data_IF_021289313340
#
_entry.id   IF_021289313340
#
_cell.length_a   1.000
_cell.length_b   1.000
_cell.length_c   1.000
_cell.angle_alpha   90.00
_cell.angle_beta   90.00
_cell.angle_gamma   90.00
#
_symmetry.space_group_name_H-M   'P 1'
#
loop_
_entity.id
_entity.type
_entity.pdbx_description
1 polymer ?
#
# COMPACT_ATOMS: atom_id res chain seq x y z
N UNK A 1 -5.14 -3.79 7.03
CA UNK A 1 -5.50 -3.40 6.28
C UNK A 1 -7.04 -3.50 5.31
N UNK A 2 -7.09 -4.96 5.43
CA UNK A 2 -8.64 -5.26 4.73
C UNK A 2 -9.98 -4.17 5.58
N UNK A 3 -10.10 -5.06 6.87
CA UNK A 3 -10.54 -3.75 8.00
C UNK A 3 -10.97 -2.73 7.81
N UNK A 4 -9.66 -1.93 7.53
CA UNK A 4 -9.44 -0.18 7.75
C UNK A 4 -10.62 -0.02 5.95
N UNK A 5 -9.54 -0.95 4.74
CA UNK A 5 -10.80 -0.28 3.79
C UNK A 5 -12.00 -0.68 3.62
N UNK A 6 -12.66 -1.46 3.92
CA UNK A 6 -13.49 -1.44 4.37
C UNK A 6 -14.71 -0.46 5.42
N UNK A 7 -13.97 0.07 6.19
CA UNK A 7 -14.78 1.04 6.65
C UNK A 7 -14.52 2.40 6.30
N UNK A 8 -13.51 2.17 5.65
CA UNK A 8 -12.93 3.54 4.69
C UNK A 8 -14.30 3.61 3.27
N UNK A 9 -14.06 2.84 3.19
CA UNK A 9 -15.24 2.58 1.75
C UNK A 9 -16.77 2.72 2.13
N UNK A 10 -17.20 2.62 2.74
CA UNK A 10 -18.71 2.93 3.38
C UNK A 10 -19.36 4.33 2.84
N UNK A 11 -20.05 4.19 2.54
CA UNK A 11 -21.09 5.40 2.35
C UNK A 11 -20.62 7.02 3.74
N UNK A 12 -21.13 7.90 3.33
CA UNK A 12 -21.08 9.31 4.13
C UNK A 12 -22.23 9.58 4.43
N UNK A 13 -22.93 9.29 5.27
CA UNK A 13 -24.48 9.60 6.03
C UNK A 13 -24.29 11.37 5.84
N UNK A 14 -25.71 11.72 5.71
CA UNK A 14 -26.02 13.00 5.92
C UNK A 14 -25.58 13.47 7.49
N UNK A 15 -25.75 12.96 8.67
CA UNK A 15 -24.71 13.77 9.99
C UNK A 15 -23.08 14.15 9.23
N UNK A 16 -22.50 13.13 8.90
CA UNK A 16 -21.40 12.92 8.63
C UNK A 16 -21.04 14.38 7.87
N UNK A 17 -21.67 14.41 6.69
CA UNK A 17 -21.52 15.40 5.59
C UNK A 17 -21.60 17.09 6.45
N UNK A 18 -22.24 17.47 7.52
CA UNK A 18 -22.51 18.34 8.69
C UNK A 18 -21.25 18.54 9.07
N UNK A 19 -20.26 17.71 9.54
CA UNK A 19 -19.20 17.89 10.19
C UNK A 19 -18.39 19.03 9.58
N UNK A 20 -18.12 19.50 8.76
CA UNK A 20 -17.03 20.30 8.30
C UNK A 20 -17.61 20.88 6.84
N UNK A 21 -19.17 20.76 6.52
CA UNK A 21 -19.71 21.41 5.44
C UNK A 21 -19.41 22.72 4.81
N UNK A 22 -18.91 23.61 5.87
CA UNK A 22 -18.17 24.76 5.44
C UNK A 22 -16.92 24.74 4.74
N UNK A 23 -15.97 23.91 5.00
CA UNK A 23 -14.52 23.26 4.43
C UNK A 23 -14.82 22.56 2.81
N UNK A 24 -15.79 21.42 3.05
CA UNK A 24 -16.74 21.33 1.82
C UNK A 24 -16.85 22.49 0.39
N UNK A 25 -17.42 23.12 1.04
CA UNK A 25 -18.18 24.51 0.65
C UNK A 25 -16.41 25.32 -0.22
N UNK A 26 -15.36 25.58 0.26
CA UNK A 26 -14.61 26.00 -0.14
C UNK A 26 -13.35 25.44 -0.84
N UNK A 27 -13.78 24.22 -0.43
CA UNK A 27 -13.25 23.54 -1.60
C UNK A 27 -13.09 23.33 -2.87
N UNK A 28 -14.65 23.59 -3.46
CA UNK A 28 -15.36 24.10 -4.60
C UNK A 28 -14.97 24.88 -5.31
N UNK A 29 -14.10 25.88 -4.61
CA UNK A 29 -13.35 27.06 -5.25
C UNK A 29 -12.10 26.71 -5.46
N UNK A 30 -11.27 25.25 -5.10
CA UNK A 30 -9.80 25.44 -5.18
C UNK A 30 -9.57 24.88 -6.74
N UNK A 31 -8.42 25.20 -7.26
CA UNK A 31 -7.89 24.63 -8.34
C UNK A 31 -7.68 23.34 -8.23
N UNK A 32 -8.14 22.39 -9.06
CA UNK A 32 -8.01 21.09 -9.16
C UNK A 32 -9.08 20.20 -8.73
N UNK A 33 -10.14 21.04 -8.13
CA UNK A 33 -11.62 20.27 -7.37
C UNK A 33 -11.87 19.20 -8.64
N UNK A 34 -12.32 18.57 -8.71
CA UNK A 34 -13.31 17.78 -9.85
C UNK A 34 -14.85 17.83 -8.78
N UNK A 35 -16.12 18.16 -9.25
CA UNK A 35 -17.08 17.96 -8.81
C UNK A 35 -17.99 16.36 -8.68
N UNK A 36 -17.31 15.78 -9.77
CA UNK A 36 -17.31 14.69 -9.83
C UNK A 36 -16.74 13.37 -9.04
N UNK A 37 -15.93 14.02 -8.15
CA UNK A 37 -14.99 13.15 -7.11
C UNK A 37 -15.20 13.93 -5.40
N UNK A 38 -16.28 14.62 -5.01
CA UNK A 38 -16.98 14.94 -4.27
C UNK A 38 -17.06 13.75 -3.20
N UNK A 39 -17.27 12.96 -3.71
CA UNK A 39 -17.45 11.31 -2.50
C UNK A 39 -16.34 11.22 -2.31
N UNK A 40 -15.31 11.25 -2.92
CA UNK A 40 -13.67 10.78 -2.11
C UNK A 40 -13.14 11.75 -1.36
N UNK A 41 -13.54 13.08 -1.37
CA UNK A 41 -12.93 13.93 -0.44
C UNK A 41 -14.10 13.94 0.84
N UNK A 42 -15.44 13.74 0.42
CA UNK A 42 -16.53 13.44 1.67
C UNK A 42 -16.04 12.30 2.50
N UNK A 43 -15.24 11.33 1.63
CA UNK A 43 -14.39 10.19 2.73
C UNK A 43 -13.68 10.35 3.42
N UNK A 44 -12.37 11.18 2.85
CA UNK A 44 -11.18 11.41 3.02
C UNK A 44 -11.52 12.45 4.41
N UNK A 45 -12.42 13.56 4.83
CA UNK A 45 -12.44 14.16 5.39
C UNK A 45 -12.97 13.25 7.00
N UNK A 46 -14.26 12.64 6.23
CA UNK A 46 -15.04 11.59 7.38
C UNK A 46 -14.01 10.48 7.97
N UNK A 47 -13.15 9.72 7.15
CA UNK A 47 -12.14 8.89 7.77
C UNK A 47 -11.31 9.57 8.56
N UNK A 48 -10.56 10.63 8.24
CA UNK A 48 -10.08 11.53 9.09
C UNK A 48 -10.42 12.11 10.65
N UNK A 49 -11.61 12.32 10.67
CA UNK A 49 -12.58 12.79 11.52
C UNK A 49 -12.64 11.66 12.35
N UNK A 50 -13.15 10.21 11.94
CA UNK A 50 -13.27 9.38 12.90
C UNK A 50 -12.17 8.71 12.98
N UNK A 51 -10.89 8.89 12.45
CA UNK A 51 -9.53 8.24 13.26
C UNK A 51 -9.17 9.18 14.32
N UNK A 52 -9.49 10.56 14.00
CA UNK A 52 -8.75 11.57 15.22
C UNK A 52 -9.45 11.51 16.58
N UNK A 53 -10.69 11.31 16.24
CA UNK A 53 -11.77 11.19 17.42
C UNK A 53 -12.24 9.19 17.99
N UNK A 54 -11.05 8.68 17.63
CA UNK A 54 -10.93 7.35 18.05
C UNK A 54 -12.35 6.93 17.59
N UNK A 55 -13.22 6.61 17.01
CA UNK A 55 -14.52 5.94 16.44
C UNK A 55 -14.02 4.92 15.66
N UNK A 56 -12.46 4.36 15.34
CA UNK A 56 -12.35 3.15 15.12
C UNK A 56 -11.34 2.51 16.38
N UNK A 57 -11.76 1.14 16.01
CA UNK A 57 -11.63 0.42 17.13
C UNK A 57 -10.41 -1.07 17.24
N UNK A 58 -10.94 -1.55 15.69
CA UNK A 58 -10.18 -2.56 15.13
C UNK A 58 -8.63 -2.62 15.02
N UNK A 59 -7.73 -1.46 15.22
CA UNK A 59 -6.27 -1.54 14.88
C UNK A 59 -5.90 -0.25 15.32
N UNK A 60 -4.68 0.18 15.81
CA UNK A 60 -3.77 1.22 16.01
C UNK A 60 -4.13 2.18 15.61
N UNK A 61 -3.99 3.58 16.51
CA UNK A 61 -4.37 4.85 15.21
C UNK A 61 -2.81 5.04 14.47
N UNK A 62 -2.16 4.29 14.65
CA UNK A 62 -1.00 4.57 13.39
C UNK A 62 -1.48 3.66 12.36
N UNK A 63 -1.67 2.63 12.31
CA UNK A 63 -1.87 1.55 11.68
C UNK A 63 -3.20 1.99 10.97
N UNK A 64 -4.25 2.30 11.49
CA UNK A 64 -5.07 3.33 11.01
C UNK A 64 -4.90 4.94 9.60
N UNK A 65 -3.62 5.05 10.34
CA UNK A 65 -3.19 6.43 10.04
C UNK A 65 -2.73 5.68 8.43
N UNK A 66 -1.60 4.92 8.57
CA UNK A 66 -0.97 4.28 7.42
C UNK A 66 -1.86 4.23 6.69
N UNK A 67 -3.48 3.62 6.83
CA UNK A 67 -4.45 2.92 5.79
C UNK A 67 -4.93 3.86 4.76
N UNK A 68 -4.99 5.33 6.38
CA UNK A 68 -5.69 6.30 5.34
C UNK A 68 -4.70 6.82 4.46
N UNK A 69 -3.32 6.96 4.31
CA UNK A 69 -2.17 8.05 3.82
C UNK A 69 -2.68 6.81 2.30
N UNK A 70 -2.61 6.09 2.73
CA UNK A 70 -2.51 4.44 1.79
C UNK A 70 -3.53 5.11 0.74
N UNK A 71 -5.17 5.26 1.35
CA UNK A 71 -6.25 5.23 0.92
C UNK A 71 -6.33 6.38 -0.13
N UNK A 72 -6.05 7.66 0.50
CA UNK A 72 -5.93 8.62 -0.39
C UNK A 72 -4.77 8.58 -1.08
N UNK A 73 -3.69 7.98 -1.21
CA UNK A 73 -2.30 7.73 -2.49
C UNK A 73 -3.42 7.21 -3.75
N UNK A 74 -4.05 6.24 -3.35
CA UNK A 74 -4.60 5.16 -4.27
C UNK A 74 -5.69 5.88 -5.12
N UNK A 75 -6.68 5.95 -4.54
CA UNK A 75 -7.99 7.64 -4.75
C UNK A 75 -7.44 8.75 -5.63
N UNK A 76 -5.88 9.05 -5.49
CA UNK A 76 -5.58 9.93 -5.91
C UNK A 76 -5.00 9.56 -7.33
N UNK A 77 -4.34 8.84 -7.38
CA UNK A 77 -3.58 7.92 -8.69
C UNK A 77 -5.02 7.50 -9.54
N UNK A 78 -6.06 6.89 -9.13
CA UNK A 78 -7.03 6.29 -9.57
C UNK A 78 -8.38 7.23 -10.68
N UNK A 79 -8.39 8.30 -9.65
CA UNK A 79 -9.20 9.41 -10.29
C UNK A 79 -7.98 11.08 -10.36
N UNK A 80 -6.76 10.57 -10.87
CA UNK A 80 -6.06 11.64 -11.02
C UNK A 80 -6.28 13.01 -10.10
N UNK A 81 -6.31 12.85 -8.93
CA UNK A 81 -6.68 13.87 -8.02
C UNK A 81 -5.21 14.70 -7.84
N UNK A 82 -5.36 16.39 -7.87
CA UNK A 82 -4.36 16.69 -7.41
C UNK A 82 -3.91 17.15 -6.42
N UNK A 83 -2.16 16.42 -6.08
CA UNK A 83 -1.64 16.91 -5.28
C UNK A 83 -1.43 18.44 -4.03
N UNK A 84 -1.85 19.38 -4.80
CA UNK A 84 -1.77 20.54 -3.63
C UNK A 84 -3.31 21.03 -3.49
N UNK A 85 -3.91 20.31 -4.08
CA UNK A 85 -5.40 20.77 -3.83
C UNK A 85 -6.29 19.52 -2.34
N UNK A 86 -5.43 17.90 -2.79
CA UNK A 86 -5.57 17.15 -1.78
C UNK A 86 -4.96 17.61 -0.46
N UNK A 87 -3.48 17.68 -0.30
CA UNK A 87 -2.31 18.76 0.75
C UNK A 87 -3.23 19.87 1.63
N UNK A 88 -3.47 20.58 0.79
CA UNK A 88 -4.47 21.48 1.25
C UNK A 88 -5.56 21.23 1.97
N UNK A 89 -6.80 20.75 1.60
CA UNK A 89 -7.82 19.70 2.00
C UNK A 89 -7.85 19.27 3.48
N UNK A 90 -6.55 18.25 2.94
CA UNK A 90 -6.25 17.16 4.68
C UNK A 90 -5.99 18.38 5.41
N UNK A 91 -4.78 19.19 5.42
CA UNK A 91 -4.37 20.42 5.93
C UNK A 91 -5.02 21.42 6.88
N UNK A 92 -6.04 21.38 6.09
CA UNK A 92 -7.13 22.59 6.82
C UNK A 92 -8.31 21.33 7.78
N UNK A 93 -8.34 20.20 6.62
CA UNK A 93 -9.58 19.25 7.55
C UNK A 93 -8.84 18.80 8.89
N UNK A 94 -7.85 18.45 9.15
CA UNK A 94 -6.73 18.20 9.97
C UNK A 94 -6.99 18.87 11.45
N UNK A 95 -6.58 20.15 10.48
CA UNK A 95 -6.57 21.57 11.87
C UNK A 95 -7.88 21.91 12.62
N UNK A 96 -8.83 21.78 11.56
CA UNK A 96 -10.11 21.76 12.32
C UNK A 96 -10.56 20.91 13.08
N UNK A 97 -10.15 19.47 12.70
CA UNK A 97 -10.53 18.57 13.43
C UNK A 97 -9.73 18.58 14.66
N UNK A 98 -8.44 18.89 15.06
CA UNK A 98 -8.26 19.39 16.30
C UNK A 98 -8.38 20.53 16.97
N UNK A 99 -8.62 21.45 16.94
CA UNK A 99 -9.21 22.44 16.81
C UNK A 99 -10.75 21.83 17.71
N UNK A 100 -11.41 21.27 17.31
CA UNK A 100 -12.55 20.60 17.91
C UNK A 100 -12.13 19.39 18.53
N UNK A 101 -11.33 19.24 19.61
CA UNK A 101 -10.75 18.29 20.22
C UNK A 101 -10.33 16.90 19.71
N UNK A 102 -10.25 16.96 18.31
CA UNK A 102 -9.79 15.42 18.17
C UNK A 102 -8.30 15.69 18.52
N UNK A 103 -7.73 14.29 18.07
CA UNK A 103 -6.13 14.14 18.43
C UNK A 103 -5.34 14.66 16.77
N UNK A 104 -3.88 14.72 17.41
CA UNK A 104 -3.08 15.33 16.80
C UNK A 104 -2.33 14.93 15.83
N UNK A 105 -2.16 13.37 16.17
CA UNK A 105 -2.21 12.55 15.55
C UNK A 105 -2.25 12.56 13.47
N UNK A 106 -1.25 11.63 12.91
CA UNK A 106 -1.99 11.30 11.36
C UNK A 106 -1.80 12.37 10.45
N UNK A 107 -0.71 13.15 10.31
CA UNK A 107 -0.21 13.64 9.21
C UNK A 107 -0.62 13.26 7.71
N UNK A 108 -0.75 14.09 6.80
CA UNK A 108 -0.65 14.09 5.49
C UNK A 108 0.13 13.49 4.99
N UNK A 109 0.64 12.41 4.43
CA UNK A 109 1.82 11.76 4.01
C UNK A 109 1.36 11.37 2.76
N UNK A 110 2.82 12.61 1.74
CA UNK A 110 2.61 12.52 0.35
C UNK A 110 3.39 11.69 -0.23
N UNK A 111 3.33 10.12 -0.55
CA UNK A 111 3.85 9.07 -1.53
C UNK A 111 4.88 9.07 -2.33
N UNK A 112 4.04 10.39 -3.22
CA UNK A 112 4.65 10.60 -4.26
C UNK A 112 6.15 11.47 -4.19
N UNK A 113 6.06 12.22 -2.87
CA UNK A 113 6.60 13.17 -2.93
C UNK A 113 8.10 12.57 -2.36
N UNK A 114 7.88 11.37 -1.63
CA UNK A 114 8.61 10.32 -0.70
C UNK A 114 8.91 9.65 -1.06
N UNK A 115 8.78 8.62 -2.06
CA UNK A 115 9.12 7.60 -2.77
C UNK A 115 9.49 7.31 -4.12
N UNK A 116 10.00 6.53 -4.87
CA UNK A 116 10.51 6.09 -6.13
C UNK A 116 9.69 5.23 -6.17
N UNK A 117 8.88 5.08 -6.96
CA UNK A 117 7.83 3.99 -7.72
C UNK A 117 6.70 3.46 -6.16
N UNK A 118 6.12 5.11 -5.72
CA UNK A 118 6.02 4.44 -4.64
C UNK A 118 4.22 3.50 -4.42
N UNK A 119 3.65 3.09 -5.37
CA UNK A 119 2.88 1.98 -5.51
C UNK A 119 3.75 0.53 -4.62
N UNK A 120 4.61 0.13 -5.21
CA UNK A 120 5.51 -0.47 -5.11
C UNK A 120 5.86 -0.76 -3.83
N UNK A 121 6.40 0.55 -3.63
CA UNK A 121 6.85 0.77 -1.92
C UNK A 121 5.64 0.42 -1.32
N UNK A 122 4.96 1.10 -1.19
CA UNK A 122 3.28 0.65 -0.39
C UNK A 122 2.67 -0.87 -0.25
N UNK A 123 3.47 -1.74 -1.26
CA UNK A 123 3.04 -2.81 -1.08
C UNK A 123 4.17 -3.61 -0.75
N UNK A 124 5.42 -3.37 -0.57
CA UNK A 124 6.45 -4.13 0.28
C UNK A 124 6.37 -3.41 1.66
N UNK A 125 5.87 -2.10 2.30
CA UNK A 125 5.79 -1.78 3.35
C UNK A 125 4.63 -2.35 4.26
N UNK A 126 3.35 -2.98 3.21
CA UNK A 126 2.33 -3.65 3.70
C UNK A 126 2.74 -5.17 3.91
N UNK A 127 3.91 -5.51 2.76
CA UNK A 127 4.35 -6.78 3.34
C UNK A 127 5.07 -7.06 4.65
N UNK A 128 5.69 -6.01 4.91
CA UNK A 128 6.38 -6.02 5.99
C UNK A 128 5.38 -6.22 7.34
N UNK A 129 4.40 -5.20 7.37
CA UNK A 129 4.09 -5.01 8.52
C UNK A 129 3.06 -6.33 8.26
N UNK A 130 2.63 -6.89 7.40
CA UNK A 130 1.78 -8.09 7.55
C UNK A 130 2.29 -9.22 7.64
N UNK A 131 3.69 -9.27 8.25
CA UNK A 131 4.60 -10.16 7.75
C UNK A 131 4.04 -11.50 8.70
N UNK A 132 3.83 -11.37 10.13
CA UNK A 132 3.36 -12.59 10.54
C UNK A 132 2.26 -13.13 10.35
N UNK A 133 1.23 -12.10 9.41
CA UNK A 133 -0.14 -13.01 9.08
C UNK A 133 0.24 -13.69 7.95
N UNK A 134 1.74 -13.17 6.93
CA UNK A 134 1.80 -13.57 5.99
C UNK A 134 2.48 -14.92 5.74
N UNK A 135 3.39 -14.93 7.31
CA UNK A 135 4.13 -15.99 7.66
C UNK A 135 3.22 -17.11 7.65
N UNK A 136 2.22 -17.10 8.82
CA UNK A 136 1.13 -18.11 9.35
C UNK A 136 0.16 -18.96 8.15
N UNK A 137 -0.32 -18.11 6.85
CA UNK A 137 -0.79 -18.38 5.69
C UNK A 137 0.16 -19.38 4.77
N UNK A 138 1.49 -18.85 4.63
CA UNK A 138 2.02 -19.93 3.96
C UNK A 138 2.26 -21.01 4.97
N UNK A 139 2.83 -21.11 6.04
CA UNK A 139 3.01 -22.30 6.60
C UNK A 139 1.70 -23.39 6.98
N UNK A 140 0.17 -22.15 6.54
CA UNK A 140 -0.71 -23.43 6.33
C UNK A 140 -0.87 -23.67 4.65
N UNK A 141 -0.32 -22.93 3.92
CA UNK A 141 -0.69 -23.30 2.43
C UNK A 141 0.48 -24.07 1.98
N UNK A 142 1.81 -24.87 2.87
CA UNK A 142 3.00 -25.62 2.86
C UNK A 142 2.56 -26.61 1.43
N UNK A 143 1.76 -27.08 1.19
CA UNK A 143 1.54 -27.68 0.47
C UNK A 143 1.17 -27.58 -1.11
N UNK A 144 0.41 -26.54 -0.81
CA UNK A 144 -0.42 -25.89 -1.94
C UNK A 144 0.76 -25.06 -2.92
N UNK A 145 1.06 -25.32 -3.36
CA UNK A 145 2.03 -24.83 -4.86
C UNK A 145 0.96 -23.81 -5.87
N UNK A 146 1.70 -22.42 -5.76
CA UNK A 146 1.01 -20.87 -6.78
C UNK A 146 -0.08 -20.84 -5.74
N UNK A 147 -0.24 -20.95 -4.30
CA UNK A 147 -1.49 -20.39 -3.77
C UNK A 147 -1.42 -18.65 -3.85
N UNK A 148 -2.32 -17.95 -3.49
CA UNK A 148 -2.57 -16.08 -3.62
C UNK A 148 -1.68 -15.73 -2.46
N UNK A 149 -0.73 -16.40 -1.65
CA UNK A 149 0.21 -15.99 -0.51
C UNK A 149 0.99 -16.10 -1.12
N UNK A 150 1.22 -17.49 -1.42
CA UNK A 150 2.96 -17.46 -2.42
C UNK A 150 3.23 -16.80 -3.60
N UNK A 151 1.97 -16.38 -4.67
CA UNK A 151 1.82 -15.25 -5.49
C UNK A 151 2.11 -13.90 -4.80
N UNK A 152 1.98 -13.52 -4.07
CA UNK A 152 1.87 -11.99 -3.71
C UNK A 152 3.57 -11.69 -3.15
N UNK A 153 3.76 -12.91 -2.32
CA UNK A 153 5.38 -12.86 -1.90
C UNK A 153 7.00 -13.31 -3.09
N UNK A 154 6.03 -14.00 -4.45
CA UNK A 154 6.88 -13.85 -5.32
C UNK A 154 6.96 -12.57 -5.91
N UNK A 155 5.85 -12.10 -6.17
CA UNK A 155 5.55 -10.36 -6.63
C UNK A 155 6.41 -9.77 -5.72
N UNK A 156 6.64 -9.53 -4.53
CA UNK A 156 7.02 -8.62 -3.54
C UNK A 156 8.70 -9.05 -3.48
N UNK A 157 9.11 -9.91 -3.98
CA UNK A 157 10.39 -10.29 -4.03
C UNK A 157 10.98 -9.81 -5.60
N UNK A 158 10.43 -10.09 -6.58
CA UNK A 158 10.75 -9.21 -7.54
C UNK A 158 10.78 -7.92 -7.27
N UNK A 159 9.84 -7.04 -6.98
CA UNK A 159 9.35 -6.00 -6.88
C UNK A 159 10.86 -5.34 -6.42
N UNK A 160 11.04 -6.10 -5.14
CA UNK A 160 12.16 -5.79 -3.96
C UNK A 160 13.76 -5.57 -4.99
N UNK A 161 13.96 -6.54 -5.80
CA UNK A 161 15.26 -6.92 -6.74
C UNK A 161 14.99 -5.95 -7.68
N UNK A 162 14.11 -5.45 -7.75
CA UNK A 162 13.96 -4.35 -9.01
C UNK A 162 14.75 -3.05 -8.88
N UNK A 163 13.86 -2.81 -7.32
CA UNK A 163 14.02 -1.46 -7.01
C UNK A 163 15.04 -1.48 -6.34
N UNK A 164 15.43 -2.25 -5.75
CA UNK A 164 17.03 -2.14 -4.85
C UNK A 164 17.69 -1.80 -5.74
N UNK A 165 18.38 -2.78 -7.13
CA UNK A 165 19.28 -2.56 -8.10
C UNK A 165 19.43 -1.71 -8.41
N UNK A 166 18.04 -1.12 -8.93
CA UNK A 166 17.80 0.45 -9.66
C UNK A 166 18.24 1.60 -8.48
N UNK A 167 17.83 1.75 -7.22
CA UNK A 167 17.80 3.19 -7.23
C UNK A 167 18.56 2.62 -5.44
N UNK A 168 18.98 1.58 -4.77
CA UNK A 168 19.73 1.41 -3.95
C UNK A 168 21.38 0.39 -3.60
N UNK A 169 21.59 0.41 -4.64
CA UNK A 169 23.32 0.07 -5.27
C UNK A 169 24.37 0.84 -4.55
N UNK A 170 23.75 2.08 -4.69
CA UNK A 170 24.69 2.84 -4.78
C UNK A 170 24.85 3.80 -3.54
N UNK A 171 26.23 3.60 -2.59
CA UNK A 171 25.93 4.06 -1.20
C UNK A 171 26.65 5.73 -1.65
N UNK A 172 25.51 6.62 -0.88
CA UNK A 172 26.23 8.15 -0.85
C UNK A 172 25.17 8.68 -1.24
N UNK A 173 24.08 8.42 -1.96
CA UNK A 173 23.02 9.73 -2.30
C UNK A 173 22.64 10.22 -0.99
N UNK A 174 22.48 12.15 -1.38
CA UNK A 174 22.08 13.18 -0.47
C UNK A 174 20.48 13.15 -1.05
N UNK A 175 20.47 12.31 -1.78
CA UNK A 175 18.55 12.31 -2.36
C UNK A 175 17.55 11.57 -1.15
N UNK A 176 17.00 12.38 -0.74
CA UNK A 176 16.06 12.15 -0.07
C UNK A 176 15.03 10.69 0.21
N UNK A 177 14.55 11.16 -1.30
CA UNK A 177 13.93 10.07 -1.97
C UNK A 177 13.91 8.79 -2.40
N UNK A 178 15.34 8.72 -2.65
CA UNK A 178 16.13 7.63 -2.76
C UNK A 178 16.38 6.71 -1.13
N UNK A 179 16.72 7.76 -0.53
CA UNK A 179 17.21 7.63 1.10
C UNK A 179 15.97 7.00 1.68
N UNK A 180 14.93 7.29 1.48
CA UNK A 180 13.11 6.49 2.27
C UNK A 180 13.00 5.54 1.55
N UNK A 181 13.10 5.62 0.22
CA UNK A 181 12.58 3.92 -0.66
C UNK A 181 13.60 3.24 -0.31
N UNK A 182 14.80 3.62 -0.10
CA UNK A 182 15.95 2.41 0.35
C UNK A 182 15.56 2.04 1.88
N UNK A 183 15.30 2.37 2.53
CA UNK A 183 14.73 2.32 4.15
C UNK A 183 13.21 1.77 3.85
N UNK A 184 12.64 1.71 2.72
CA UNK A 184 11.57 0.93 3.53
C UNK A 184 12.15 -0.66 2.73
N UNK A 185 12.80 -0.52 1.47
CA UNK A 185 13.56 -1.86 1.07
C UNK A 185 13.93 -2.70 2.27
N UNK A 186 15.08 -2.11 3.12
CA UNK A 186 15.97 -2.70 3.79
C UNK A 186 14.97 -3.24 5.22
N UNK A 187 13.70 -2.52 5.64
CA UNK A 187 12.64 -3.19 6.57
C UNK A 187 12.45 -4.46 6.28
N UNK A 188 12.04 -4.61 4.48
CA UNK A 188 11.36 -5.67 3.90
C UNK A 188 12.26 -6.69 4.03
N UNK A 189 13.71 -6.31 3.35
CA UNK A 189 14.44 -7.63 3.58
C UNK A 189 14.74 -8.20 4.87
N UNK A 190 14.53 -7.03 5.86
CA UNK A 190 14.74 -7.58 7.04
C UNK A 190 13.92 -8.39 8.02
N UNK A 191 12.50 -7.79 7.53
CA UNK A 191 11.30 -8.72 7.99
C UNK A 191 10.88 -10.03 7.43
N UNK A 192 11.43 -10.26 5.91
CA UNK A 192 11.62 -11.19 5.37
C UNK A 192 12.67 -12.29 5.27
N UNK A 193 13.67 -11.70 5.63
CA UNK A 193 14.98 -13.07 6.15
C UNK A 193 14.49 -13.56 8.17
N UNK A 194 14.10 -12.39 8.41
CA UNK A 194 13.87 -12.70 9.94
C UNK A 194 12.93 -13.80 10.17
N UNK A 195 11.90 -13.64 9.53
CA UNK A 195 10.24 -14.13 9.69
C UNK A 195 9.88 -15.18 8.56
N UNK A 196 10.70 -15.19 7.40
CA UNK A 196 10.24 -16.69 6.61
C UNK A 196 11.28 -17.03 5.77
N UNK A 197 12.58 -16.56 5.33
CA UNK A 197 13.74 -16.96 4.75
C UNK A 197 14.48 -17.50 6.04
N UNK A 198 14.17 -17.55 6.93
CA UNK A 198 15.46 -17.87 8.34
C UNK A 198 14.61 -18.74 8.82
N UNK A 199 13.11 -19.22 8.29
CA UNK A 199 12.36 -20.49 8.72
C UNK A 199 12.39 -21.63 7.96
N UNK A 200 12.78 -22.93 8.96
CA UNK A 200 13.50 -24.02 7.84
C UNK A 200 12.03 -24.50 7.09
N UNK A 201 10.97 -24.38 7.76
CA UNK A 201 9.64 -25.02 6.71
C UNK A 201 9.14 -24.36 5.69
N UNK A 202 9.83 -22.76 5.29
CA UNK A 202 9.39 -22.20 4.69
C UNK A 202 10.47 -21.95 3.36
N UNK A 203 11.69 -22.05 3.73
CA UNK A 203 13.06 -21.30 3.61
C UNK A 203 12.95 -21.55 1.98
N UNK A 204 12.57 -22.60 1.45
CA UNK A 204 13.05 -23.54 0.08
C UNK A 204 11.61 -23.76 -0.40
N UNK A 205 10.69 -22.99 -0.23
CA UNK A 205 9.27 -22.77 -0.89
C UNK A 205 9.29 -21.26 -1.37
N UNK A 206 9.96 -20.33 -0.92
CA UNK A 206 9.99 -18.73 -1.37
C UNK A 206 11.02 -18.32 -2.08
N UNK A 207 11.33 -17.54 -2.71
CA UNK A 207 12.39 -17.06 -3.57
C UNK A 207 13.39 -16.34 -2.97
N UNK A 208 14.98 -16.74 -2.81
CA UNK A 208 15.40 -15.79 -1.76
C UNK A 208 16.17 -14.55 -2.41
N UNK A 209 15.92 -13.48 -1.67
CA UNK A 209 16.44 -12.20 -2.16
C UNK A 209 18.03 -12.04 -2.96
N UNK A 210 18.78 -12.36 -2.64
CA UNK A 210 19.83 -13.02 -3.31
C UNK A 210 20.42 -14.21 -4.13
N UNK A 211 20.52 -14.40 -5.21
CA UNK A 211 20.98 -15.30 -5.82
C UNK A 211 19.87 -15.41 -7.29
N UNK A 212 19.77 -16.35 -8.17
CA UNK A 212 18.75 -16.19 -9.77
C UNK A 212 17.60 -15.21 -9.32
N UNK A 213 17.64 -15.38 -10.60
CA UNK A 213 16.37 -14.55 -11.49
C UNK A 213 15.33 -14.89 -10.52
N UNK A 214 14.19 -14.63 -10.19
CA UNK A 214 12.81 -14.85 -9.85
C UNK A 214 12.22 -15.82 -10.67
N UNK A 215 12.21 -15.42 -11.82
CA UNK A 215 11.99 -16.10 -12.92
C UNK A 215 12.02 -18.07 -13.00
N UNK A 216 13.02 -18.00 -12.21
CA UNK A 216 13.57 -19.23 -12.22
C UNK A 216 13.42 -19.89 -11.25
N UNK A 217 12.66 -19.27 -9.91
CA UNK A 217 12.28 -19.96 -8.92
C UNK A 217 10.43 -21.12 -9.09
N UNK A 218 10.64 -22.29 -9.15
CA UNK A 218 9.72 -23.21 -9.52
C UNK A 218 8.23 -22.70 -8.83
N UNK A 219 8.02 -22.14 -7.96
CA UNK A 219 6.52 -22.13 -7.43
C UNK A 219 6.45 -20.15 -7.48
N UNK A 220 7.23 -19.66 -8.05
CA UNK A 220 7.02 -18.52 -8.49
C UNK A 220 6.87 -18.27 -9.93
N UNK A 221 6.96 -19.37 -10.62
CA UNK A 221 6.71 -19.78 -12.22
C UNK A 221 5.07 -19.19 -12.22
N UNK A 222 4.89 -17.91 -13.22
CA UNK A 222 3.15 -17.77 -13.75
C UNK A 222 2.90 -19.03 -14.39
N UNK A 223 2.05 -19.43 -14.82
CA UNK A 223 1.32 -20.30 -15.59
C UNK A 223 1.61 -19.83 -16.78
N UNK A 224 2.76 -19.75 -17.42
CA UNK A 224 2.73 -19.46 -19.18
C UNK A 224 0.96 -20.08 -19.50
N UNK A 225 0.56 -18.85 -20.02
CA UNK A 225 -0.72 -19.30 -21.14
C UNK A 225 -0.27 -20.41 -21.87
N UNK A 226 -1.02 -21.61 -21.45
CA UNK A 226 -0.64 -22.93 -22.33
C UNK A 226 -0.67 -22.29 -23.75
N UNK A 227 -0.13 -21.50 -24.71
CA UNK A 227 -0.19 -21.36 -26.47
C UNK A 227 -0.60 -22.61 -26.70
N UNK A 228 -1.16 -22.98 -27.75
CA UNK A 228 -1.85 -24.20 -28.26
C UNK A 228 -1.15 -24.89 -28.49
N UNK A 229 -0.60 -26.14 -28.12
CA UNK A 229 -0.31 -26.77 -28.82
C UNK A 229 -0.87 -28.07 -29.29
N UNK A 230 -1.75 -27.70 -30.44
CA UNK A 230 -2.29 -28.71 -31.51
C UNK A 230 -1.96 -27.73 -32.64
N UNK A 231 -1.71 -28.09 -34.11
CA UNK A 231 -1.12 -29.87 -34.23
C UNK A 231 -0.48 -29.56 -35.27
N UNK A 232 0.87 -30.17 -34.70
CA UNK A 232 2.09 -30.19 -35.46
C UNK A 232 1.92 -31.88 -36.36
N UNK A 233 1.18 -32.52 -37.03
CA UNK A 233 1.41 -34.14 -36.77
C UNK A 233 0.05 -34.52 -37.89
N UNK A 234 -0.25 -34.58 -39.00
CA UNK A 234 0.43 -34.80 -39.86
C UNK A 234 -0.42 -36.33 -41.06
N UNK A 235 0.23 -36.68 -42.16
CA UNK A 235 -0.64 -38.01 -42.60
C UNK A 235 -1.88 -37.58 -43.89
N UNK A 236 -1.99 -36.91 -44.89
CA UNK A 236 -1.94 -38.19 -46.28
C UNK A 236 -1.42 -37.48 -47.77
#
# INVERSE_FOLDING_TARGET
MVIAYKEFNKDVTDEERTFDSTLMNNLKTQYGYDEKHKDIYEKIIRNLNFLLNKKYREMGIQDYCRFLNQFIYHNKKRYDLKEFTISIFYSVSHSNIIKKGGLGNCPYHSYDATYKEPLNIIKLDNFHENIRDIKRVLENEISQDHSLCQKYVCECVKIYKTLYNTYCSNKGTIDTELKDTCHILEKFKASYMAFLFGQECIKDKIPPLNGPDIDDFPRCLSDKPKSALGSGLGSA
#
